data_IF_125164297762
#
_entry.id   IF_125164297762
#
_cell.length_a   1.000
_cell.length_b   1.000
_cell.length_c   1.000
_cell.angle_alpha   90.00
_cell.angle_beta   90.00
_cell.angle_gamma   90.00
#
_symmetry.space_group_name_H-M   'P 1'
#
loop_
_entity.id
_entity.type
_entity.pdbx_description
1 polymer ?
#
# COMPACT_ATOMS: atom_id res chain seq x y z
N UNK A 1 -20.93 -8.67 7.93
CA UNK A 1 -20.70 -8.12 7.09
C UNK A 1 -21.49 -7.48 5.51
N UNK A 2 -21.99 -6.17 5.34
CA UNK A 2 -23.38 -5.89 4.43
C UNK A 2 -23.02 -7.05 3.59
N UNK A 3 -24.42 -7.69 2.93
CA UNK A 3 -24.47 -8.04 1.86
C UNK A 3 -24.37 -7.18 0.53
N UNK A 4 -23.61 -7.69 -0.65
CA UNK A 4 -23.69 -6.61 -1.79
C UNK A 4 -24.65 -6.40 -2.51
N UNK A 5 -25.47 -7.89 -2.53
CA UNK A 5 -26.90 -8.17 -3.57
C UNK A 5 -28.66 -7.54 -2.58
N UNK A 6 -28.39 -7.61 -1.45
CA UNK A 6 -29.57 -6.91 -0.87
C UNK A 6 -29.42 -5.96 0.51
N UNK A 7 -27.91 -5.63 0.52
CA UNK A 7 -27.68 -4.97 1.81
C UNK A 7 -28.18 -5.37 2.69
N UNK A 8 -28.26 -6.60 3.10
CA UNK A 8 -28.81 -6.80 4.33
C UNK A 8 -27.55 -6.56 5.33
N UNK A 9 -27.45 -6.87 7.08
CA UNK A 9 -26.41 -5.82 7.52
C UNK A 9 -25.57 -7.18 8.30
N UNK A 10 -25.92 -8.88 7.94
CA UNK A 10 -25.43 -9.30 8.46
C UNK A 10 -25.24 -11.09 7.58
N UNK A 11 -23.98 -11.19 6.86
CA UNK A 11 -23.84 -12.93 6.26
C UNK A 11 -23.22 -13.46 7.38
N UNK A 12 -23.14 -14.71 7.19
CA UNK A 12 -22.19 -16.12 7.99
C UNK A 12 -21.47 -16.88 6.69
N UNK A 13 -20.29 -16.78 7.46
CA UNK A 13 -18.97 -17.28 6.62
C UNK A 13 -18.86 -18.87 6.68
N UNK A 14 -19.36 -19.51 5.58
CA UNK A 14 -19.61 -21.17 5.71
C UNK A 14 -18.69 -21.78 5.10
N UNK A 15 -17.50 -21.42 4.44
CA UNK A 15 -15.64 -21.48 4.34
C UNK A 15 -14.76 -20.94 4.05
N UNK A 16 -13.81 -20.98 5.13
CA UNK A 16 -12.50 -20.42 5.11
C UNK A 16 -11.29 -21.10 4.60
N UNK A 17 -10.89 -20.80 3.66
CA UNK A 17 -9.31 -21.23 3.67
C UNK A 17 -8.60 -20.37 3.25
N UNK A 18 -6.79 -20.40 3.66
CA UNK A 18 -5.84 -19.96 3.10
C UNK A 18 -5.78 -19.62 1.64
N UNK A 19 -5.23 -18.64 1.43
CA UNK A 19 -4.59 -18.39 0.05
C UNK A 19 -3.51 -19.22 -0.44
N UNK A 20 -3.14 -19.12 -1.85
CA UNK A 20 -1.54 -20.16 -2.18
C UNK A 20 -0.41 -19.29 -1.46
N UNK A 21 -0.23 -18.16 -1.33
CA UNK A 21 0.62 -17.85 -0.39
C UNK A 21 0.68 -17.46 0.74
N UNK A 22 -0.42 -17.76 1.26
CA UNK A 22 -0.55 -17.93 2.97
C UNK A 22 -0.91 -16.20 3.71
N UNK A 23 -0.71 -15.17 2.32
CA UNK A 23 -0.81 -13.75 3.08
C UNK A 23 -2.30 -13.05 3.05
N UNK A 24 -3.23 -13.95 2.88
CA UNK A 24 -4.83 -13.61 2.49
C UNK A 24 -5.56 -14.87 3.00
N UNK A 25 -6.69 -14.74 3.69
CA UNK A 25 -7.76 -15.90 3.80
C UNK A 25 -9.32 -15.33 3.11
N UNK A 26 -9.17 -16.09 2.04
CA UNK A 26 -10.47 -16.66 1.05
C UNK A 26 -11.51 -17.47 2.54
N UNK A 27 -12.84 -16.18 2.20
CA UNK A 27 -14.01 -16.61 2.85
C UNK A 27 -14.94 -16.88 1.86
N UNK A 28 -15.71 -17.73 2.15
CA UNK A 28 -17.07 -17.83 1.69
C UNK A 28 -17.91 -17.27 2.69
N UNK A 29 -19.05 -16.59 1.60
CA UNK A 29 -20.41 -15.92 2.94
C UNK A 29 -21.75 -16.38 2.36
N UNK A 30 -22.43 -16.44 3.08
CA UNK A 30 -24.38 -16.16 2.78
C UNK A 30 -25.05 -15.46 3.24
N UNK A 31 -25.58 -14.96 2.71
CA UNK A 31 -27.03 -14.55 3.13
C UNK A 31 -28.04 -14.53 3.61
N UNK A 32 -28.48 -14.88 5.10
CA UNK A 32 -29.45 -15.30 5.45
C UNK A 32 -30.69 -14.85 4.89
N UNK A 33 -30.97 -13.27 4.19
CA UNK A 33 -32.02 -12.58 4.16
C UNK A 33 -32.28 -12.90 2.41
N UNK A 34 -31.18 -13.10 1.44
CA UNK A 34 -31.19 -13.59 0.10
C UNK A 34 -30.84 -14.85 -0.15
N UNK A 35 -30.22 -15.78 0.64
CA UNK A 35 -29.52 -16.62 0.12
C UNK A 35 -28.15 -16.60 -0.89
N UNK A 36 -27.86 -15.62 -1.39
CA UNK A 36 -26.58 -15.17 -2.15
C UNK A 36 -25.74 -16.01 -1.48
N UNK A 37 -24.60 -16.67 -2.29
CA UNK A 37 -23.30 -16.31 -1.68
C UNK A 37 -22.43 -15.90 -2.39
N UNK A 38 -21.23 -15.11 -1.91
CA UNK A 38 -20.18 -14.35 -2.29
C UNK A 38 -18.77 -14.69 -1.59
N UNK A 39 -17.71 -14.15 -2.41
CA UNK A 39 -16.13 -14.54 -2.13
C UNK A 39 -16.11 -13.44 -1.36
N UNK A 40 -15.18 -13.32 0.12
CA UNK A 40 -14.19 -12.40 0.32
C UNK A 40 -13.25 -12.43 0.57
N UNK A 41 -12.39 -11.44 0.83
CA UNK A 41 -10.98 -11.99 1.35
C UNK A 41 -10.64 -10.90 2.44
N UNK A 42 -9.43 -11.45 3.71
CA UNK A 42 -9.04 -10.81 4.33
C UNK A 42 -7.88 -11.19 4.53
N UNK A 43 -6.97 -9.58 4.57
CA UNK A 43 -5.62 -9.32 4.13
C UNK A 43 -4.64 -8.38 4.76
N UNK A 44 -3.91 -8.09 5.10
CA UNK A 44 -3.23 -6.91 5.78
C UNK A 44 -3.35 -5.92 4.82
N UNK A 45 -4.22 -4.74 5.40
CA UNK A 45 -3.88 -3.33 4.67
C UNK A 45 -2.19 -2.85 4.16
N UNK A 46 -1.18 -3.53 5.08
CA UNK A 46 0.44 -3.46 4.78
C UNK A 46 0.58 -3.06 3.57
N UNK A 47 1.06 -2.44 2.52
CA UNK A 47 1.29 -2.98 0.95
C UNK A 47 3.06 -2.67 1.29
N UNK A 48 3.74 -2.28 1.98
CA UNK A 48 5.13 -2.45 1.99
C UNK A 48 5.70 -1.59 3.60
N UNK A 49 6.76 -2.57 3.73
CA UNK A 49 8.16 -2.89 4.99
C UNK A 49 8.90 -2.20 4.32
N UNK A 50 8.96 -1.70 5.27
CA UNK A 50 10.50 -0.82 5.61
C UNK A 50 11.42 -1.84 6.65
N UNK A 51 12.86 -2.22 6.15
CA UNK A 51 13.48 -2.70 6.82
C UNK A 51 14.44 -1.88 7.14
N UNK A 52 14.60 -1.58 8.38
CA UNK A 52 15.53 0.12 9.53
C UNK A 52 17.22 -0.87 9.36
N UNK A 53 18.34 -0.08 9.46
CA UNK A 53 19.83 -0.53 9.55
C UNK A 53 20.04 -1.48 10.83
N UNK A 54 18.93 -1.44 11.67
CA UNK A 54 19.35 -2.04 12.91
C UNK A 54 18.44 -3.22 12.79
N UNK A 55 17.62 -3.53 11.99
CA UNK A 55 16.97 -4.72 11.78
C UNK A 55 15.49 -4.94 11.86
N UNK A 56 14.74 -3.75 12.62
CA UNK A 56 13.77 -3.54 13.12
C UNK A 56 12.73 -3.77 11.60
N UNK A 57 11.28 -3.44 11.33
CA UNK A 57 10.84 -3.79 10.51
C UNK A 57 9.56 -2.83 10.89
N UNK A 58 9.27 -1.73 10.11
CA UNK A 58 7.77 -1.28 10.54
C UNK A 58 6.88 -1.00 8.97
N UNK A 59 6.08 -0.38 8.90
CA UNK A 59 5.55 -0.51 8.05
C UNK A 59 5.52 1.05 7.51
N UNK A 60 5.64 0.94 5.82
CA UNK A 60 5.91 2.52 5.42
C UNK A 60 4.91 3.11 5.36
N UNK A 61 4.83 4.26 6.08
CA UNK A 61 4.56 5.35 6.09
C UNK A 61 4.59 6.73 4.67
N UNK A 62 3.43 6.82 4.09
CA UNK A 62 3.26 7.36 2.86
C UNK A 62 4.04 9.12 3.04
N UNK A 63 3.04 9.64 4.05
CA UNK A 63 3.41 11.29 4.62
C UNK A 63 4.95 11.25 4.94
N UNK A 64 5.79 10.35 5.77
CA UNK A 64 7.20 10.15 5.43
C UNK A 64 7.78 10.96 4.26
N UNK A 65 7.48 10.10 3.39
CA UNK A 65 8.12 10.09 1.64
C UNK A 65 7.71 11.57 1.52
N UNK A 66 6.36 11.42 1.90
CA UNK A 66 6.02 13.12 1.14
C UNK A 66 6.66 14.24 1.54
N UNK A 67 7.21 14.09 3.35
CA UNK A 67 7.64 15.33 3.73
C UNK A 67 8.75 15.08 3.75
N UNK A 68 9.54 14.24 3.46
CA UNK A 68 11.09 14.59 2.93
C UNK A 68 11.50 14.50 1.69
N UNK A 69 10.44 14.06 0.40
CA UNK A 69 10.29 15.44 -1.04
C UNK A 69 10.21 16.62 -0.93
N UNK A 70 9.47 17.15 0.32
CA UNK A 70 9.03 18.33 0.41
C UNK A 70 9.97 19.02 0.99
N UNK A 71 10.36 18.43 1.72
CA UNK A 71 11.98 19.16 2.38
C UNK A 71 13.33 18.93 1.65
N UNK A 72 13.14 17.68 0.51
CA UNK A 72 14.65 18.07 -0.66
C UNK A 72 14.36 19.05 -1.54
N UNK A 73 12.99 19.40 -1.73
CA UNK A 73 12.57 20.69 -2.45
C UNK A 73 12.18 21.96 -1.98
N UNK A 74 12.90 22.32 -0.90
CA UNK A 74 12.52 23.65 -0.27
C UNK A 74 13.03 24.48 -1.02
N UNK A 75 12.24 25.61 -1.43
CA UNK A 75 12.93 26.33 -2.35
C UNK A 75 12.35 26.21 -3.69
N UNK A 76 12.22 25.15 -4.11
CA UNK A 76 11.76 25.16 -5.51
C UNK A 76 10.51 24.97 -5.97
N UNK A 77 9.90 25.90 -7.32
CA UNK A 77 8.97 25.96 -7.14
C UNK A 77 8.26 24.90 -8.13
N UNK A 78 7.59 23.72 -7.16
CA UNK A 78 7.12 23.03 -7.52
C UNK A 78 5.64 23.01 -7.14
N UNK A 79 4.60 22.94 -7.85
CA UNK A 79 3.33 22.82 -7.47
C UNK A 79 2.89 21.70 -6.68
N UNK A 80 1.83 22.02 -5.54
CA UNK A 80 1.39 20.52 -5.41
C UNK A 80 0.95 19.57 -5.89
N UNK A 81 0.65 19.68 -6.96
CA UNK A 81 0.34 18.51 -8.08
C UNK A 81 1.41 17.94 -8.57
N UNK A 82 2.23 18.45 -8.76
CA UNK A 82 3.84 18.36 -9.15
C UNK A 82 4.59 17.25 -7.97
N UNK A 83 4.55 18.05 -7.31
CA UNK A 83 4.66 17.22 -5.58
C UNK A 83 4.39 15.96 -5.63
N UNK A 84 3.06 15.68 -5.50
CA UNK A 84 1.92 14.59 -5.41
C UNK A 84 2.41 13.42 -6.36
N UNK A 85 2.31 14.00 -7.61
CA UNK A 85 2.62 13.04 -8.44
C UNK A 85 4.22 12.76 -8.61
N UNK A 86 4.82 13.01 -8.45
CA UNK A 86 6.61 12.52 -7.60
C UNK A 86 6.36 11.39 -6.63
N UNK A 87 5.56 11.50 -5.97
CA UNK A 87 6.10 11.11 -4.81
C UNK A 87 4.93 9.93 -4.95
N UNK A 88 4.16 10.08 -5.82
CA UNK A 88 3.08 8.67 -6.08
C UNK A 88 4.17 7.62 -6.63
N UNK A 89 5.01 8.55 -8.05
CA UNK A 89 5.87 7.80 -8.82
C UNK A 89 7.23 7.18 -8.30
N UNK A 90 7.38 7.92 -6.88
CA UNK A 90 8.66 7.22 -6.33
C UNK A 90 8.00 5.76 -5.70
N UNK A 91 6.88 6.47 -4.76
CA UNK A 91 6.24 5.14 -4.36
C UNK A 91 5.86 4.22 -4.86
N UNK A 92 5.36 3.81 -6.19
CA UNK A 92 5.44 2.92 -7.18
C UNK A 92 6.66 2.13 -7.39
N UNK A 93 7.40 2.91 -7.45
CA UNK A 93 8.91 2.36 -8.07
C UNK A 93 9.77 1.84 -6.54
N UNK A 94 9.04 1.83 -5.32
CA UNK A 94 9.66 1.34 -4.42
C UNK A 94 9.10 -0.03 -4.17
N UNK A 95 7.61 0.07 -4.55
CA UNK A 95 7.00 -1.18 -4.22
C UNK A 95 6.93 -2.17 -5.44
N UNK A 96 7.68 -1.52 -6.29
CA UNK A 96 8.54 -2.52 -7.75
C UNK A 96 9.62 -3.08 -7.03
N UNK A 97 10.00 -3.17 -6.05
CA UNK A 97 11.39 -3.77 -5.41
C UNK A 97 10.28 -5.17 -4.51
N UNK A 98 9.75 -5.02 -4.22
CA UNK A 98 8.78 -5.79 -3.62
C UNK A 98 8.33 -5.86 -2.04
N UNK A 99 7.35 -6.48 -1.47
CA UNK A 99 6.90 -6.20 -0.37
C UNK A 99 7.76 -5.31 0.61
N UNK A 100 9.01 -5.94 1.22
CA UNK A 100 9.69 -5.49 2.26
C UNK A 100 11.29 -4.98 1.32
N UNK A 101 11.22 -3.90 1.59
CA UNK A 101 12.39 -2.83 1.31
C UNK A 101 13.25 -2.36 2.39
N UNK A 102 14.57 -2.52 2.23
CA UNK A 102 15.62 -1.55 3.34
C UNK A 102 15.82 -0.43 2.74
N UNK A 103 15.60 0.14 4.31
CA UNK A 103 15.83 1.88 4.43
C UNK A 103 16.64 2.78 3.74
N UNK A 104 18.04 2.18 2.81
CA UNK A 104 18.30 2.69 2.18
C UNK A 104 18.12 2.67 0.76
N UNK A 105 17.49 2.05 0.29
CA UNK A 105 17.08 1.70 -0.89
C UNK A 105 15.61 3.19 -1.14
N UNK A 106 14.99 3.58 -0.29
CA UNK A 106 14.52 4.60 -0.58
C UNK A 106 15.10 6.07 -0.52
N UNK A 107 16.02 5.95 0.08
CA UNK A 107 16.93 7.11 0.22
C UNK A 107 17.49 7.30 -1.68
N UNK A 108 17.82 6.21 -1.79
CA UNK A 108 18.44 5.76 -2.98
C UNK A 108 17.65 5.88 -4.31
N UNK A 109 16.14 5.65 -4.38
CA UNK A 109 15.34 5.91 -4.76
C UNK A 109 14.70 7.41 -5.28
N UNK A 110 14.68 8.05 -3.91
CA UNK A 110 14.10 9.24 -4.22
C UNK A 110 15.28 10.27 -4.66
N UNK A 111 16.51 9.88 -4.62
CA UNK A 111 18.07 10.72 -5.21
C UNK A 111 17.78 10.90 -6.61
N UNK A 112 17.96 9.41 -7.21
CA UNK A 112 17.63 8.60 -8.95
C UNK A 112 16.31 9.89 -9.41
N UNK A 113 15.25 10.07 -8.72
CA UNK A 113 14.28 10.61 -9.09
C UNK A 113 14.33 12.55 -8.94
N UNK A 114 15.25 12.62 -7.74
CA UNK A 114 15.53 14.28 -7.73
C UNK A 114 16.62 14.50 -8.93
N UNK A 115 17.35 13.83 -8.87
CA UNK A 115 18.43 14.13 -10.06
C UNK A 115 18.02 14.34 -11.49
N UNK A 116 16.80 13.53 -11.78
CA UNK A 116 16.18 13.15 -12.88
C UNK A 116 15.48 14.53 -13.76
N UNK A 117 14.58 15.06 -12.36
CA UNK A 117 14.09 16.61 -12.24
C UNK A 117 15.19 17.33 -12.61
N UNK A 118 16.12 17.85 -11.76
CA UNK A 118 16.91 18.45 -11.76
C UNK A 118 18.14 18.38 -13.14
N UNK A 119 18.28 17.34 -13.17
CA UNK A 119 18.88 17.57 -15.15
C UNK A 119 18.66 17.86 -16.37
N UNK A 120 17.49 18.77 -16.05
CA UNK A 120 17.05 19.59 -17.49
C UNK A 120 17.59 20.77 -17.99
#
# INVERSE_FOLDING_TARGET
MVCPFCNAEDTAVVDSRKNVDGDAIRRRRECSACATRFTTYEKSEIELIVKKRNGNLEEFQYEKLFNGVENAFGGQDLSDKQLKNLVETIYLDLKSHGKRIESKIIGETVLVHLKDINDC
#
